data_IF_354238994689
#
_entry.id   IF_354238994689
#
_cell.length_a   1.000
_cell.length_b   1.000
_cell.length_c   1.000
_cell.angle_alpha   90.00
_cell.angle_beta   90.00
_cell.angle_gamma   90.00
#
_symmetry.space_group_name_H-M   'P 1'
#
loop_
_entity.id
_entity.type
_entity.pdbx_description
1 polymer ?
#
# COMPACT_ATOMS: atom_id res chain seq x y z
N UNK A 1 34.51 31.98 7.28
CA UNK A 1 33.79 31.59 7.86
C UNK A 1 32.99 30.87 6.82
N UNK A 2 33.25 29.64 5.77
CA UNK A 2 32.27 29.51 5.06
C UNK A 2 32.14 27.88 5.77
N UNK A 3 30.93 27.73 5.92
CA UNK A 3 30.06 25.92 6.98
C UNK A 3 28.84 26.15 5.56
N UNK A 4 28.70 25.25 4.99
CA UNK A 4 27.88 24.06 4.68
C UNK A 4 26.63 23.72 3.51
N UNK A 5 27.37 23.79 2.33
CA UNK A 5 27.01 22.94 1.50
C UNK A 5 26.13 21.85 1.19
N UNK A 6 25.50 21.89 2.32
CA UNK A 6 24.60 20.72 2.25
C UNK A 6 23.79 20.06 1.13
N UNK A 7 24.19 19.58 0.15
CA UNK A 7 23.69 19.47 -1.07
C UNK A 7 22.32 18.70 -1.14
N UNK A 8 21.51 19.26 -1.38
CA UNK A 8 19.73 19.19 -1.50
C UNK A 8 19.68 18.21 -2.07
N UNK A 9 19.37 16.82 -1.82
CA UNK A 9 19.01 15.79 -2.66
C UNK A 9 17.62 16.44 -3.38
N UNK A 10 17.71 16.35 -4.46
CA UNK A 10 16.85 16.46 -5.32
C UNK A 10 15.46 15.78 -5.20
N UNK A 11 14.55 16.87 -4.45
CA UNK A 11 13.01 15.88 -4.03
C UNK A 11 12.49 14.96 -5.51
N UNK A 12 12.52 13.76 -5.25
CA UNK A 12 11.86 12.95 -6.00
C UNK A 12 10.33 12.90 -5.92
N UNK A 13 9.68 13.95 -6.95
CA UNK A 13 8.06 14.06 -7.30
C UNK A 13 7.55 13.25 -8.39
N UNK A 14 6.88 12.58 -7.65
CA UNK A 14 5.94 11.55 -8.50
C UNK A 14 4.27 12.04 -8.80
N UNK A 15 3.99 12.12 -10.24
CA UNK A 15 2.79 12.64 -10.73
C UNK A 15 2.37 14.03 -10.16
N UNK A 16 3.59 14.77 -9.98
CA UNK A 16 3.99 16.33 -9.37
C UNK A 16 2.87 16.58 -8.60
N UNK A 17 2.45 15.62 -7.53
CA UNK A 17 1.69 15.48 -6.57
C UNK A 17 2.03 14.89 -5.22
N UNK A 18 3.03 13.78 -5.35
CA UNK A 18 3.33 13.03 -4.34
C UNK A 18 5.11 13.28 -4.69
N UNK A 19 6.19 13.66 -2.92
CA UNK A 19 6.63 13.73 -2.99
C UNK A 19 7.59 12.47 -2.18
N UNK A 20 8.12 11.98 -2.74
CA UNK A 20 8.80 10.49 -1.87
C UNK A 20 10.06 10.63 -0.91
N UNK A 21 9.96 10.40 0.24
CA UNK A 21 10.45 10.53 1.31
C UNK A 21 11.48 9.30 1.17
N UNK A 22 11.27 8.25 2.07
CA UNK A 22 11.96 7.13 2.28
C UNK A 22 11.28 5.70 1.41
N UNK A 23 11.86 4.93 1.34
CA UNK A 23 11.62 3.16 1.13
C UNK A 23 10.72 2.81 2.76
N UNK A 24 9.79 2.31 2.35
CA UNK A 24 9.38 1.23 3.63
C UNK A 24 9.06 0.12 3.59
N UNK A 25 9.04 -0.23 2.20
CA UNK A 25 8.68 -1.76 1.74
C UNK A 25 9.71 -2.48 0.59
N UNK A 26 9.41 -3.71 0.65
CA UNK A 26 9.76 -4.00 -1.27
C UNK A 26 9.01 -5.07 -1.23
N UNK A 27 8.75 -5.72 -2.41
CA UNK A 27 7.80 -7.17 -3.14
C UNK A 27 8.58 -7.36 -4.03
N UNK A 28 7.93 -8.53 -4.72
CA UNK A 28 8.24 -9.13 -6.32
C UNK A 28 7.58 -8.53 -6.93
N UNK A 29 7.07 -7.58 -7.09
CA UNK A 29 6.42 -6.30 -8.00
C UNK A 29 7.06 -4.77 -7.68
N UNK A 30 7.58 -4.69 -7.39
CA UNK A 30 8.13 -3.23 -6.79
C UNK A 30 9.01 -2.81 -5.03
N UNK A 31 8.72 -1.57 -5.31
CA UNK A 31 9.16 -0.67 -4.07
C UNK A 31 7.76 -0.03 -3.22
N UNK A 32 7.77 -0.06 -2.42
CA UNK A 32 6.76 0.96 -1.64
C UNK A 32 7.36 2.16 -0.84
N UNK A 33 7.10 3.34 -1.06
CA UNK A 33 8.00 4.81 -0.39
C UNK A 33 6.83 5.37 0.36
N UNK A 34 7.35 5.84 1.42
CA UNK A 34 6.45 6.98 2.21
C UNK A 34 7.02 7.93 0.88
N UNK A 35 5.16 8.56 0.99
CA UNK A 35 5.11 9.53 0.02
C UNK A 35 4.18 10.72 0.89
N UNK A 36 4.62 12.04 0.64
CA UNK A 36 3.58 13.21 1.47
C UNK A 36 3.25 14.15 -0.12
N UNK A 37 1.86 14.11 -0.01
CA UNK A 37 0.55 14.71 -0.79
C UNK A 37 1.77 16.27 -0.45
N UNK A 38 2.03 16.87 -1.76
CA UNK A 38 2.73 18.51 -1.79
C UNK A 38 1.35 18.95 -1.72
N UNK A 39 0.45 18.60 -1.65
CA UNK A 39 -1.17 19.43 -2.09
C UNK A 39 -1.92 19.80 -0.16
N UNK A 40 -1.82 18.51 0.08
CA UNK A 40 -2.72 18.89 1.66
C UNK A 40 -1.53 18.48 2.98
N UNK A 41 -0.42 17.99 2.35
CA UNK A 41 0.70 17.45 3.63
C UNK A 41 0.53 16.45 3.91
N UNK A 42 -0.44 15.23 3.41
CA UNK A 42 -0.92 14.15 3.82
C UNK A 42 0.32 12.96 3.92
N UNK A 43 0.31 11.94 4.34
CA UNK A 43 1.04 10.97 4.73
C UNK A 43 0.62 9.52 4.06
N UNK A 44 0.82 9.53 2.72
CA UNK A 44 0.70 8.13 2.18
C UNK A 44 2.00 7.19 1.76
N UNK A 45 0.93 5.39 1.40
CA UNK A 45 2.15 4.45 0.63
C UNK A 45 2.30 5.04 -1.08
N UNK A 46 3.36 4.83 -1.47
CA UNK A 46 3.63 5.21 -2.97
C UNK A 46 4.43 3.89 -3.38
N UNK A 47 3.17 2.93 -4.18
CA UNK A 47 4.28 1.43 -4.97
C UNK A 47 4.58 2.22 -6.19
N UNK A 48 6.20 2.10 -6.59
CA UNK A 48 6.46 1.58 -7.57
C UNK A 48 7.18 0.55 -7.75
N UNK A 49 6.59 0.12 -9.63
CA UNK A 49 6.98 -1.32 -10.44
C UNK A 49 8.11 -0.44 -11.45
N UNK A 50 8.76 -1.18 -11.76
CA UNK A 50 9.81 -0.90 -13.07
C UNK A 50 8.68 -1.34 -14.24
N UNK A 51 8.73 -0.46 -15.00
CA UNK A 51 7.89 -0.50 -16.17
C UNK A 51 8.68 -1.71 -17.60
N UNK A 52 10.05 -2.00 -17.09
CA UNK A 52 10.47 -3.34 -17.65
C UNK A 52 9.80 -3.99 -17.27
N UNK A 53 9.34 -4.68 -16.00
CA UNK A 53 8.83 -5.71 -15.46
C UNK A 53 8.01 -7.14 -16.47
N UNK A 54 8.77 -8.06 -16.45
CA UNK A 54 8.02 -8.91 -17.37
C UNK A 54 6.43 -9.14 -17.10
N UNK A 55 6.17 -9.20 -16.24
CA UNK A 55 4.61 -9.20 -15.71
C UNK A 55 3.89 -8.25 -14.95
N UNK A 56 3.72 -6.62 -15.58
CA UNK A 56 3.67 -6.12 -14.65
C UNK A 56 1.95 -5.79 -14.35
N UNK A 57 1.91 -5.97 -12.82
CA UNK A 57 0.81 -5.74 -12.01
C UNK A 57 0.40 -4.49 -11.36
N UNK A 58 0.84 -3.65 -11.63
CA UNK A 58 0.27 -2.32 -11.10
C UNK A 58 -0.59 -1.83 -11.59
N UNK A 59 -0.89 -1.89 -13.16
CA UNK A 59 -1.77 -1.62 -13.49
C UNK A 59 -3.48 -2.28 -13.37
N UNK A 60 -3.49 -3.34 -13.56
CA UNK A 60 -4.48 -4.70 -12.23
C UNK A 60 -4.78 -4.19 -11.07
N UNK A 61 -3.65 -3.95 -10.50
CA UNK A 61 -3.78 -3.65 -9.21
C UNK A 61 -4.93 -2.45 -8.48
N UNK A 62 -4.39 -1.04 -9.64
CA UNK A 62 -4.69 0.26 -9.34
C UNK A 62 -6.60 -0.21 -10.15
N UNK A 63 -7.14 -1.07 -11.07
CA UNK A 63 -8.22 -1.31 -11.14
C UNK A 63 -8.96 -1.79 -10.37
N UNK A 64 -8.50 -2.94 -9.74
CA UNK A 64 -9.08 -3.80 -8.45
C UNK A 64 -9.47 -2.49 -7.51
N UNK A 65 -8.82 -1.69 -6.86
CA UNK A 65 -8.52 -1.06 -5.83
C UNK A 65 -9.86 0.28 -6.25
N UNK A 66 -9.83 0.15 -7.12
CA UNK A 66 -10.99 1.34 -7.97
C UNK A 66 -12.56 0.59 -7.90
N UNK A 67 -12.93 -0.88 -8.25
CA UNK A 67 -13.70 -1.39 -8.05
C UNK A 67 -14.11 -1.52 -6.52
N UNK A 68 -13.05 -1.77 -6.04
CA UNK A 68 -12.84 -2.16 -4.34
C UNK A 68 -13.10 -0.77 -3.28
N UNK A 69 -13.01 0.59 -3.98
CA UNK A 69 -12.89 1.68 -2.83
C UNK A 69 -15.00 2.21 -2.57
N UNK A 70 -15.90 1.57 -3.08
CA UNK A 70 -17.03 1.37 -2.33
C UNK A 70 -16.85 0.46 -1.29
N UNK A 71 -16.52 -0.57 -1.48
CA UNK A 71 -16.23 -1.67 -0.54
C UNK A 71 -15.94 -1.70 1.20
N UNK A 72 -16.97 -1.87 1.75
CA UNK A 72 -16.93 -2.23 3.36
C UNK A 72 -16.03 -3.11 3.79
N UNK A 73 -14.85 -2.64 4.64
CA UNK A 73 -14.01 -3.47 5.00
C UNK A 73 -12.73 -3.15 3.85
N UNK A 74 -12.68 -2.04 3.71
CA UNK A 74 -10.93 -1.71 2.78
C UNK A 74 -9.62 -1.39 4.31
N UNK A 75 -8.87 -2.38 4.15
CA UNK A 75 -7.99 -2.03 5.65
C UNK A 75 -7.31 -0.88 4.99
N UNK A 76 -7.15 0.17 6.17
CA UNK A 76 -5.95 1.29 5.91
C UNK A 76 -4.79 0.96 6.79
N UNK A 77 -4.73 -0.08 7.45
CA UNK A 77 -3.65 -1.07 8.25
C UNK A 77 -4.05 -2.68 7.86
N UNK A 78 -2.80 -3.05 7.42
CA UNK A 78 -2.47 -4.77 7.09
C UNK A 78 -2.94 -5.44 8.49
N UNK A 79 -3.74 -6.79 8.31
CA UNK A 79 -3.33 -7.59 9.33
C UNK A 79 -2.55 -8.02 9.89
N UNK A 80 -1.29 -7.73 8.69
CA UNK A 80 -0.01 -8.39 9.59
C UNK A 80 0.89 -7.80 10.15
N UNK A 81 0.68 -6.19 10.19
CA UNK A 81 0.80 -4.80 11.39
C UNK A 81 -0.03 -5.05 12.55
N UNK A 82 -1.03 -5.56 12.18
CA UNK A 82 -1.85 -6.02 14.01
C UNK A 82 -1.25 -7.53 14.43
N UNK A 83 -1.58 -8.09 13.80
CA UNK A 83 -0.65 -9.53 14.02
C UNK A 83 0.87 -9.39 14.72
N UNK A 84 1.84 -8.43 14.12
CA UNK A 84 2.72 -8.08 14.59
C UNK A 84 2.72 -7.62 16.07
N UNK A 85 1.93 -6.15 15.73
CA UNK A 85 1.28 -5.37 17.54
C UNK A 85 1.42 -6.74 18.24
N UNK A 86 0.26 -7.67 18.12
CA UNK A 86 -0.13 -8.60 18.97
C UNK A 86 1.26 -9.78 19.50
N UNK A 87 2.15 -9.64 19.09
CA UNK A 87 3.05 -10.84 19.36
C UNK A 87 3.12 -12.01 18.56
N UNK A 88 2.76 -11.59 16.94
CA UNK A 88 2.50 -12.32 16.50
C UNK A 88 1.17 -14.05 16.90
N UNK A 89 0.52 -13.29 17.74
CA UNK A 89 -0.23 -14.18 18.46
C UNK A 89 -2.23 -13.47 18.19
N UNK A 90 -3.12 -13.73 17.48
CA UNK A 90 -4.52 -14.01 17.24
C UNK A 90 -5.42 -14.82 18.21
N UNK A 91 -6.22 -14.37 19.45
CA UNK A 91 -7.40 -15.30 20.06
C UNK A 91 -7.95 -16.00 19.03
N UNK A 92 -8.54 -17.06 18.92
CA UNK A 92 -9.62 -17.47 18.43
C UNK A 92 -10.86 -16.90 18.07
N UNK A 93 -11.08 -16.63 18.88
CA UNK A 93 -12.03 -14.98 18.76
C UNK A 93 -11.72 -14.12 17.59
N UNK A 94 -10.66 -13.58 17.90
CA UNK A 94 -10.41 -13.01 16.37
C UNK A 94 -10.06 -13.06 15.69
N UNK A 95 -9.77 -14.20 15.15
CA UNK A 95 -9.47 -15.18 14.33
C UNK A 95 -10.82 -15.83 13.33
N UNK A 96 -11.52 -16.09 14.03
CA UNK A 96 -13.17 -15.99 14.04
C UNK A 96 -13.91 -14.90 13.16
N UNK A 97 -13.26 -13.80 13.46
CA UNK A 97 -13.84 -12.53 13.23
C UNK A 97 -13.48 -12.19 12.56
N UNK A 98 -12.08 -12.45 12.28
CA UNK A 98 -11.29 -12.51 10.68
C UNK A 98 -11.61 -13.24 9.53
N UNK A 99 -11.81 -14.44 9.72
CA UNK A 99 -12.13 -15.50 8.74
C UNK A 99 -13.70 -14.85 8.23
N UNK A 100 -14.85 -14.74 8.87
CA UNK A 100 -15.82 -14.28 8.32
C UNK A 100 -15.96 -13.04 7.35
N UNK A 101 -15.04 -12.47 7.88
CA UNK A 101 -14.73 -10.39 6.77
C UNK A 101 -14.51 -11.25 5.49
N UNK A 102 -13.31 -11.98 5.78
CA UNK A 102 -12.59 -12.13 4.60
C UNK A 102 -12.65 -13.03 3.99
N UNK A 103 -13.52 -13.99 4.19
CA UNK A 103 -14.44 -14.78 3.32
C UNK A 103 -15.75 -13.92 2.64
N UNK A 104 -16.47 -13.41 3.30
CA UNK A 104 -17.06 -11.88 2.34
C UNK A 104 -16.64 -11.43 1.81
N UNK A 105 -14.92 -10.55 1.66
CA UNK A 105 -14.57 -9.96 0.43
C UNK A 105 -14.07 -10.69 -0.27
N UNK A 106 -13.73 -12.03 -0.25
CA UNK A 106 -13.06 -13.67 -1.35
C UNK A 106 -14.56 -13.68 -2.52
N UNK A 107 -15.60 -13.37 -1.13
CA UNK A 107 -16.83 -13.78 -2.17
C UNK A 107 -17.20 -12.30 -2.99
N UNK A 108 -17.34 -11.35 -2.11
CA UNK A 108 -17.52 -9.87 -3.28
C UNK A 108 -16.17 -9.89 -4.48
N UNK A 109 -15.02 -10.45 -4.03
CA UNK A 109 -14.39 -10.02 -5.30
C UNK A 109 -14.52 -11.25 -6.72
N UNK A 110 -14.75 -12.38 -5.96
CA UNK A 110 -15.48 -13.26 -6.77
C UNK A 110 -16.90 -13.25 -7.48
N UNK A 111 -17.04 -12.03 -6.76
CA UNK A 111 -19.04 -12.02 -7.68
C UNK A 111 -18.22 -10.53 -8.53
N UNK A 112 -17.50 -9.93 -8.69
CA UNK A 112 -17.33 -8.88 -9.58
C UNK A 112 -16.29 -9.83 -10.65
N UNK A 113 -16.13 -11.11 -11.05
CA UNK A 113 -15.20 -11.52 -11.79
C UNK A 113 -13.91 -11.51 -11.43
N UNK A 114 -13.32 -11.26 -10.06
CA UNK A 114 -12.02 -11.32 -10.23
C UNK A 114 -11.62 -12.80 -9.44
N UNK A 115 -10.34 -13.13 -9.40
CA UNK A 115 -10.17 -14.36 -8.55
C UNK A 115 -8.90 -13.71 -8.09
N UNK A 116 -8.42 -14.26 -6.82
CA UNK A 116 -7.72 -13.89 -5.61
C UNK A 116 -6.53 -14.96 -5.46
#
# INVERSE_FOLDING_TARGET
>A
MESGSGSKKADFIVGSKYKLTRKIGSGSFGEIYLGVSVINGEEVAVKLEPVTARHPQLLYESKVYKILQDGIGIPTISLEDLFTFCSRRFTMKTVLMLADQMLCRVEFVHNKNFIH
#
